data_IF_947568313219
#
_entry.id   IF_947568313219
#
_cell.length_a   1.000
_cell.length_b   1.000
_cell.length_c   1.000
_cell.angle_alpha   90.00
_cell.angle_beta   90.00
_cell.angle_gamma   90.00
#
_symmetry.space_group_name_H-M   'P 1'
#
loop_
_entity.id
_entity.type
_entity.pdbx_description
1 polymer ?
#
# COMPACT_ATOMS: atom_id res chain seq x y z
N UNK A 1 11.39 23.38 17.43
CA UNK A 1 9.98 23.23 17.00
C UNK A 1 9.90 23.48 15.82
N UNK A 2 9.35 22.97 14.73
CA UNK A 2 10.16 23.36 13.34
C UNK A 2 8.00 23.87 12.70
N UNK A 3 8.16 24.52 12.35
CA UNK A 3 6.86 24.96 11.53
C UNK A 3 6.02 23.83 10.70
N UNK A 4 6.50 22.95 10.23
CA UNK A 4 5.77 22.10 10.15
C UNK A 4 5.38 21.08 11.44
N UNK A 5 5.83 21.01 12.44
CA UNK A 5 5.24 19.89 13.54
C UNK A 5 4.27 21.09 14.28
N UNK A 6 4.57 22.04 14.43
CA UNK A 6 3.11 23.16 14.57
C UNK A 6 2.00 22.82 13.62
N UNK A 7 2.08 22.91 12.35
CA UNK A 7 1.08 23.01 11.87
C UNK A 7 0.55 21.43 11.61
N UNK A 8 0.97 20.55 12.05
CA UNK A 8 0.67 18.99 12.33
C UNK A 8 0.31 18.72 13.62
N UNK A 9 0.53 19.38 14.57
CA UNK A 9 -0.19 19.63 15.78
C UNK A 9 -1.34 20.08 16.08
N UNK A 10 -1.58 21.42 15.05
CA UNK A 10 -2.95 22.21 15.20
C UNK A 10 -3.59 21.17 14.51
N UNK A 11 -3.34 20.54 13.12
CA UNK A 11 -4.37 19.56 12.36
C UNK A 11 -4.78 18.50 13.18
N UNK A 12 -3.74 18.07 14.19
CA UNK A 12 -4.65 16.87 14.82
C UNK A 12 -5.58 17.38 15.79
N UNK A 13 -5.19 18.48 16.55
CA UNK A 13 -6.04 19.49 17.76
C UNK A 13 -7.17 19.89 16.85
N UNK A 14 -7.83 20.28 15.43
CA UNK A 14 -9.05 20.42 14.54
C UNK A 14 -9.37 19.14 14.42
N UNK A 15 -9.22 18.08 14.02
CA UNK A 15 -9.33 16.91 13.46
C UNK A 15 -9.91 16.18 15.21
N UNK A 16 -9.58 16.68 16.21
CA UNK A 16 -10.11 15.94 17.38
C UNK A 16 -10.76 16.87 18.26
N UNK A 17 -11.37 18.13 17.45
CA UNK A 17 -12.43 18.73 18.10
C UNK A 17 -13.54 18.72 17.22
N UNK A 18 -13.53 17.84 15.86
CA UNK A 18 -14.35 18.20 14.87
C UNK A 18 -15.38 16.37 15.11
N UNK A 19 -14.23 15.45 16.07
CA UNK A 19 -14.43 14.37 16.21
C UNK A 19 -15.62 14.16 17.81
N UNK A 20 -15.07 15.90 18.73
CA UNK A 20 -15.63 15.58 19.74
C UNK A 20 -17.25 16.60 19.42
N UNK A 21 -17.43 17.26 18.40
CA UNK A 21 -18.38 18.59 17.69
C UNK A 21 -19.41 16.92 17.08
N UNK A 22 -18.74 16.46 16.57
CA UNK A 22 -19.72 15.22 16.17
C UNK A 22 -20.62 14.79 17.10
N UNK A 23 -19.76 14.19 18.22
CA UNK A 23 -20.05 13.18 19.17
C UNK A 23 -21.60 13.89 20.19
N UNK A 24 -20.85 15.26 20.38
CA UNK A 24 -21.68 16.35 20.85
C UNK A 24 -23.09 16.88 19.92
N UNK A 25 -23.24 16.68 18.84
CA UNK A 25 -24.03 16.21 18.33
C UNK A 25 -25.35 15.27 17.49
N UNK A 26 -24.32 14.09 18.15
CA UNK A 26 -25.11 12.63 18.28
C UNK A 26 -25.72 13.01 19.51
N UNK A 27 -25.09 13.17 20.65
CA UNK A 27 -25.87 13.05 21.87
C UNK A 27 -26.89 14.19 22.20
N UNK A 28 -26.78 15.48 21.55
CA UNK A 28 -27.99 16.57 21.21
C UNK A 28 -29.15 15.59 20.52
N UNK A 29 -29.60 15.44 19.41
CA UNK A 29 -30.09 14.36 18.85
C UNK A 29 -31.29 13.50 19.32
N UNK A 30 -29.93 12.60 20.02
CA UNK A 30 -30.57 11.72 20.53
C UNK A 30 -31.43 11.94 22.05
N UNK A 31 -31.06 13.07 23.09
CA UNK A 31 -31.64 13.77 23.33
C UNK A 31 -33.18 14.72 23.36
N UNK A 32 -33.39 15.56 22.39
CA UNK A 32 -34.19 15.62 21.09
C UNK A 32 -35.21 14.65 21.12
N UNK A 33 -35.10 13.83 20.70
CA UNK A 33 -35.63 12.73 20.22
C UNK A 33 -36.18 12.00 21.81
N UNK A 34 -35.75 11.74 22.62
CA UNK A 34 -36.48 11.32 23.73
C UNK A 34 -37.40 12.45 24.40
N UNK A 35 -37.11 13.71 24.61
CA UNK A 35 -37.97 14.84 24.98
C UNK A 35 -39.12 14.98 24.05
N UNK A 36 -38.94 14.92 23.22
CA UNK A 36 -39.90 14.94 21.83
C UNK A 36 -41.06 13.47 21.97
N UNK A 37 -40.78 12.31 22.57
CA UNK A 37 -41.36 11.20 22.85
C UNK A 37 -41.85 11.41 24.28
N UNK A 38 -41.09 12.21 24.93
CA UNK A 38 -42.23 11.84 26.57
C UNK A 38 -42.86 13.31 26.24
N UNK A 39 -42.92 14.14 25.00
CA UNK A 39 -43.82 15.26 25.66
C UNK A 39 -45.34 14.74 24.28
N UNK A 40 -45.06 14.27 23.82
CA UNK A 40 -45.64 13.22 23.06
C UNK A 40 -47.05 12.29 23.79
N UNK A 41 -46.13 11.65 25.17
CA UNK A 41 -46.90 10.88 26.33
C UNK A 41 -47.31 11.46 27.18
N UNK A 42 -46.86 12.65 27.17
CA UNK A 42 -47.43 13.48 28.44
C UNK A 42 -48.72 14.08 27.86
N UNK A 43 -48.97 14.75 26.71
CA UNK A 43 -50.07 15.31 25.87
C UNK A 43 -51.33 14.08 25.58
N UNK A 44 -50.65 12.86 25.66
CA UNK A 44 -51.53 11.82 25.10
C UNK A 44 -52.52 11.64 26.61
N UNK A 45 -51.84 11.38 27.69
CA UNK A 45 -52.15 11.57 28.99
C UNK A 45 -52.94 12.40 29.45
N UNK A 46 -52.73 13.48 29.58
CA UNK A 46 -53.32 14.83 29.98
C UNK A 46 -54.70 14.75 28.89
N UNK A 47 -54.87 14.56 27.81
CA UNK A 47 -55.91 14.89 26.50
C UNK A 47 -56.94 13.62 27.00
N UNK A 48 -56.85 12.49 27.50
CA UNK A 48 -56.77 11.22 28.20
C UNK A 48 -57.75 11.96 29.76
N UNK A 49 -57.02 12.18 30.43
CA UNK A 49 -57.60 13.04 31.66
C UNK A 49 -58.32 13.84 31.43
N UNK A 50 -58.60 14.66 30.34
CA UNK A 50 -59.13 16.25 30.02
C UNK A 50 -60.74 15.16 29.82
N UNK A 51 -60.85 13.86 28.73
CA UNK A 51 -61.82 13.54 28.18
C UNK A 51 -62.54 12.44 29.87
N UNK A 52 -61.77 12.04 30.62
CA UNK A 52 -62.36 11.04 32.19
C UNK A 52 -63.14 12.07 32.45
N UNK A 53 -61.98 13.20 32.82
CA UNK A 53 -63.14 14.49 33.46
C UNK A 53 -64.46 14.98 33.13
N UNK A 54 -64.47 15.03 32.06
CA UNK A 54 -65.63 15.85 31.25
C UNK A 54 -66.80 14.20 31.44
N UNK A 55 -66.21 13.00 31.17
CA UNK A 55 -67.35 12.07 31.22
C UNK A 55 -67.87 11.75 32.69
N UNK A 56 -67.07 12.05 34.01
CA UNK A 56 -67.54 11.79 34.73
C UNK A 56 -68.80 13.05 34.99
N UNK A 57 -68.12 14.27 35.00
CA UNK A 57 -69.15 15.32 34.94
C UNK A 57 -70.19 15.91 34.38
N UNK A 58 -70.73 14.85 33.05
CA UNK A 58 -71.94 15.20 31.76
C UNK A 58 -73.03 13.67 32.12
N UNK A 59 -72.53 12.62 32.64
CA UNK A 59 -73.01 11.39 33.02
C UNK A 59 -73.08 10.78 31.11
N UNK A 60 -72.53 10.94 30.46
CA UNK A 60 -72.37 10.41 29.48
C UNK A 60 -72.43 8.58 29.19
N UNK A 61 -73.66 8.85 28.21
CA UNK A 61 -73.87 7.00 27.97
C UNK A 61 -72.96 6.43 27.26
N UNK A 62 -71.97 7.42 26.65
CA UNK A 62 -70.42 6.53 25.87
C UNK A 62 -69.78 7.71 26.33
N UNK A 63 -68.93 7.00 26.99
CA UNK A 63 -67.91 7.47 27.35
C UNK A 63 -66.55 7.90 26.00
N UNK A 64 -66.08 9.53 26.19
CA UNK A 64 -65.27 10.06 24.69
C UNK A 64 -63.82 9.59 25.49
N UNK A 65 -63.99 9.07 26.70
CA UNK A 65 -62.12 8.58 27.03
C UNK A 65 -62.15 7.08 26.56
N UNK A 66 -62.89 6.24 26.48
CA UNK A 66 -63.03 5.24 26.31
C UNK A 66 -62.68 5.07 24.75
N UNK A 67 -63.79 5.82 23.73
CA UNK A 67 -63.09 5.87 22.42
C UNK A 67 -61.92 6.31 22.22
N UNK A 68 -61.02 7.42 22.64
CA UNK A 68 -60.05 8.06 22.39
C UNK A 68 -58.91 6.46 22.80
N UNK A 69 -59.09 6.10 23.97
CA UNK A 69 -58.44 4.76 24.44
C UNK A 69 -58.22 3.70 23.38
N UNK A 70 -59.07 3.65 22.47
CA UNK A 70 -59.53 2.64 21.87
C UNK A 70 -58.51 3.09 20.62
N UNK A 71 -58.81 4.05 19.99
CA UNK A 71 -57.92 5.07 18.78
C UNK A 71 -56.39 5.06 18.99
N UNK A 72 -55.81 5.12 20.69
CA UNK A 72 -54.62 5.24 20.87
C UNK A 72 -54.10 3.57 20.48
N UNK A 73 -54.49 2.51 21.11
CA UNK A 73 -54.80 1.36 21.42
C UNK A 73 -54.23 0.60 19.57
N UNK A 74 -55.35 1.02 19.02
CA UNK A 74 -55.44 0.59 17.36
C UNK A 74 -54.32 1.30 16.69
N UNK A 75 -53.56 2.73 17.41
CA UNK A 75 -52.33 3.34 16.46
C UNK A 75 -51.39 2.31 17.30
N UNK A 76 -51.31 2.15 18.46
CA UNK A 76 -50.15 1.22 18.95
C UNK A 76 -50.32 -0.03 18.28
N UNK A 77 -50.98 -1.10 17.78
CA UNK A 77 -51.33 -2.17 16.94
C UNK A 77 -50.36 -1.84 15.44
N UNK A 78 -51.12 -1.14 15.07
CA UNK A 78 -50.55 -0.51 13.62
C UNK A 78 -48.97 -0.33 13.68
N UNK A 79 -48.51 0.47 14.75
CA UNK A 79 -46.90 0.61 14.91
C UNK A 79 -46.61 -0.64 15.25
N UNK A 80 -46.51 -1.54 15.80
CA UNK A 80 -46.20 -3.15 16.43
C UNK A 80 -46.90 -4.45 15.20
N UNK A 81 -46.88 -3.96 14.11
CA UNK A 81 -47.60 -4.64 13.03
C UNK A 81 -46.45 -4.21 12.02
N UNK A 82 -45.90 -2.53 11.65
CA UNK A 82 -44.73 -2.41 11.02
C UNK A 82 -43.41 -2.47 11.45
N UNK A 83 -43.21 -2.98 12.75
CA UNK A 83 -42.11 -2.97 13.15
C UNK A 83 -42.00 -4.90 12.90
N UNK A 84 -42.96 -5.17 12.93
CA UNK A 84 -42.87 -7.11 12.72
C UNK A 84 -42.56 -6.99 10.87
N UNK A 85 -43.67 -6.19 10.25
CA UNK A 85 -43.02 -6.45 8.87
C UNK A 85 -41.46 -6.01 8.56
N UNK A 86 -41.02 -4.57 9.33
CA UNK A 86 -39.88 -4.69 9.47
C UNK A 86 -38.53 -5.97 9.85
N UNK A 87 -39.18 -6.44 10.57
CA UNK A 87 -38.28 -7.96 11.43
C UNK A 87 -38.29 -8.66 10.42
N UNK A 88 -39.69 -8.96 9.93
CA UNK A 88 -39.50 -10.13 8.97
C UNK A 88 -39.07 -9.94 7.81
N UNK A 89 -38.62 -8.58 7.32
CA UNK A 89 -37.79 -7.90 6.25
C UNK A 89 -36.48 -8.49 6.54
N UNK A 90 -35.76 -8.24 7.84
CA UNK A 90 -34.62 -8.21 8.09
C UNK A 90 -33.89 -8.62 8.71
N UNK A 91 -34.64 -9.73 9.07
CA UNK A 91 -34.18 -11.05 9.88
C UNK A 91 -33.51 -11.73 8.77
N UNK A 92 -34.01 -12.40 7.25
CA UNK A 92 -33.49 -13.08 6.40
C UNK A 92 -32.33 -12.87 6.10
N UNK A 93 -32.41 -11.54 5.83
CA UNK A 93 -31.02 -10.58 5.72
C UNK A 93 -29.80 -10.56 6.19
N UNK A 94 -30.06 -10.83 7.97
CA UNK A 94 -29.29 -10.60 8.20
C UNK A 94 -28.71 -12.39 8.79
N UNK A 95 -29.27 -12.98 8.60
CA UNK A 95 -29.07 -14.65 8.52
C UNK A 95 -28.40 -15.26 7.11
N UNK A 96 -28.38 -14.44 6.00
CA UNK A 96 -28.00 -14.50 4.40
C UNK A 96 -26.41 -13.59 5.09
N UNK A 97 -26.07 -12.65 5.65
CA UNK A 97 -25.37 -11.92 5.94
C UNK A 97 -24.33 -12.82 6.87
N UNK A 98 -24.96 -13.36 7.98
CA UNK A 98 -24.23 -14.53 8.84
C UNK A 98 -23.51 -15.43 8.50
N UNK A 99 -24.53 -16.39 7.31
CA UNK A 99 -23.84 -17.24 6.42
C UNK A 99 -22.50 -16.65 5.82
N UNK A 100 -22.85 -15.87 4.74
CA UNK A 100 -21.83 -14.89 4.29
C UNK A 100 -20.56 -14.75 5.18
N UNK A 101 -20.52 -14.38 6.23
CA UNK A 101 -19.30 -14.01 7.20
C UNK A 101 -18.54 -15.50 7.57
N UNK A 102 -19.46 -16.11 7.89
CA UNK A 102 -19.13 -17.62 7.97
C UNK A 102 -17.98 -18.11 7.56
N UNK A 103 -18.72 -18.38 6.01
CA UNK A 103 -17.81 -19.06 4.74
C UNK A 103 -16.65 -17.82 4.83
N UNK A 104 -16.52 -16.82 4.56
CA UNK A 104 -15.31 -15.84 4.65
C UNK A 104 -14.83 -15.97 5.66
N UNK A 105 -14.83 -16.25 6.71
CA UNK A 105 -13.70 -16.99 7.93
C UNK A 105 -13.22 -17.93 7.36
N UNK A 106 -14.05 -19.32 6.66
CA UNK A 106 -13.61 -19.93 6.59
C UNK A 106 -12.76 -19.62 5.45
N UNK A 107 -12.77 -18.89 4.52
CA UNK A 107 -11.41 -18.79 3.61
C UNK A 107 -10.75 -17.75 4.15
N UNK A 108 -10.99 -16.81 4.48
CA UNK A 108 -9.59 -16.18 5.66
C UNK A 108 -8.52 -17.29 6.48
N UNK A 109 -9.03 -17.86 7.15
CA UNK A 109 -8.51 -19.19 8.13
C UNK A 109 -7.31 -20.18 7.11
N UNK A 110 -7.47 -20.43 5.51
CA UNK A 110 -7.30 -20.79 4.76
C UNK A 110 -5.91 -20.32 3.93
N UNK A 111 -6.37 -18.87 3.61
CA UNK A 111 -5.08 -18.19 3.33
C UNK A 111 -3.41 -18.15 4.17
N UNK A 112 -2.88 -18.01 3.63
CA UNK A 112 -1.48 -18.59 3.74
C UNK A 112 -1.42 -17.30 5.00
N UNK A 113 -0.61 -17.43 6.07
CA UNK A 113 -0.08 -16.43 7.08
C UNK A 113 1.04 -15.95 6.64
N UNK A 114 1.93 -16.68 5.99
CA UNK A 114 3.31 -16.17 5.55
C UNK A 114 2.95 -15.59 3.91
N UNK A 115 3.82 -14.41 3.66
CA UNK A 115 3.66 -13.73 2.68
C UNK A 115 4.02 -14.37 1.37
N UNK A 116 5.30 -15.27 1.32
CA UNK A 116 5.74 -16.09 0.56
C UNK A 116 5.76 -17.60 0.91
N UNK A 117 5.80 -18.85 0.24
CA UNK A 117 5.62 -20.28 0.02
C UNK A 117 7.41 -20.26 0.56
N UNK A 118 7.91 -21.40 1.19
CA UNK A 118 9.08 -21.92 1.40
C UNK A 118 9.53 -22.06 0.14
N UNK A 119 9.45 -22.22 -1.15
CA UNK A 119 10.08 -22.22 -2.52
C UNK A 119 10.68 -20.82 -2.90
N UNK A 120 9.58 -19.49 -2.27
CA UNK A 120 9.66 -18.42 -2.92
C UNK A 120 10.99 -17.81 -1.92
N UNK A 121 10.69 -18.09 -0.37
CA UNK A 121 12.26 -17.65 0.20
C UNK A 121 13.18 -18.46 -0.49
N UNK A 122 13.35 -19.55 -0.89
CA UNK A 122 14.39 -20.25 -1.03
C UNK A 122 15.48 -19.85 -2.36
N UNK A 123 14.20 -18.85 -3.52
CA UNK A 123 14.46 -18.44 -4.61
C UNK A 123 14.89 -16.70 -4.05
N UNK A 124 14.16 -16.09 -3.10
CA UNK A 124 14.55 -14.89 -2.32
C UNK A 124 16.40 -15.10 -2.10
N UNK A 125 16.60 -16.34 -1.07
CA UNK A 125 17.71 -16.55 -0.46
C UNK A 125 18.98 -16.45 -1.94
N UNK A 126 18.56 -17.27 -3.12
CA UNK A 126 19.26 -17.61 -4.30
C UNK A 126 19.69 -15.75 -5.21
N UNK A 127 18.45 -14.81 -4.87
CA UNK A 127 18.48 -13.93 -5.44
C UNK A 127 19.39 -12.76 -4.80
N UNK A 128 19.63 -12.47 -3.18
CA UNK A 128 20.22 -12.06 -2.53
C UNK A 128 21.56 -12.54 -2.74
N UNK A 129 21.64 -13.63 -2.44
CA UNK A 129 23.50 -14.13 -2.92
C UNK A 129 23.98 -13.77 -4.29
N UNK A 130 23.14 -13.49 -5.35
CA UNK A 130 23.93 -13.21 -6.43
C UNK A 130 23.99 -11.98 -6.45
N UNK A 131 22.94 -10.97 -6.35
CA UNK A 131 22.96 -9.74 -5.68
C UNK A 131 24.56 -9.17 -4.90
N UNK A 132 24.77 -9.70 -3.91
CA UNK A 132 25.55 -9.44 -3.27
C UNK A 132 27.02 -9.65 -4.02
N UNK A 133 27.17 -10.74 -4.44
CA UNK A 133 28.24 -11.34 -5.63
C UNK A 133 28.42 -10.21 -6.67
N UNK A 134 27.55 -9.62 -7.13
CA UNK A 134 27.75 -8.47 -8.14
C UNK A 134 28.16 -7.39 -7.51
N UNK A 135 27.44 -7.21 -6.53
CA UNK A 135 27.65 -5.68 -5.82
C UNK A 135 28.96 -5.34 -5.55
N UNK A 136 29.92 -6.90 -4.96
CA UNK A 136 31.35 -7.07 -4.83
C UNK A 136 31.89 -7.03 -6.06
N UNK A 137 31.57 -7.80 -6.64
CA UNK A 137 32.48 -7.64 -8.12
C UNK A 137 32.34 -6.38 -9.02
N UNK A 138 31.46 -5.48 -8.85
CA UNK A 138 31.39 -4.02 -9.73
C UNK A 138 32.10 -2.92 -8.63
N UNK A 139 32.67 -2.94 -7.37
CA UNK A 139 33.38 -2.45 -6.52
C UNK A 139 32.70 -1.60 -5.52
N UNK A 140 31.67 -2.45 -5.12
CA UNK A 140 30.31 -1.51 -4.03
C UNK A 140 31.20 -1.19 -2.56
N UNK A 141 31.69 -0.20 -2.44
CA UNK A 141 32.29 0.36 -0.94
C UNK A 141 31.49 1.11 -0.21
N UNK A 142 30.45 1.81 -0.09
CA UNK A 142 29.40 2.44 0.86
C UNK A 142 28.98 1.59 1.87
N UNK A 143 28.94 0.50 2.18
CA UNK A 143 28.58 -0.38 3.41
C UNK A 143 29.00 -2.19 2.99
N UNK A 144 29.35 -2.55 3.79
CA UNK A 144 29.72 -4.08 3.94
C UNK A 144 28.62 -4.52 3.30
N UNK A 145 29.37 -5.68 2.23
CA UNK A 145 28.67 -6.28 1.07
C UNK A 145 27.56 -7.09 2.17
N UNK A 146 27.87 -7.47 3.14
CA UNK A 146 27.14 -8.96 4.09
C UNK A 146 26.23 -7.89 4.50
N UNK A 147 26.17 -6.87 4.79
CA UNK A 147 25.05 -6.20 5.75
C UNK A 147 24.20 -5.95 4.30
N UNK A 148 24.32 -5.98 3.59
CA UNK A 148 23.40 -5.41 2.02
C UNK A 148 22.41 -6.57 2.12
N UNK A 149 21.09 -6.31 2.24
CA UNK A 149 19.77 -7.52 2.56
C UNK A 149 19.05 -6.92 1.25
N UNK A 150 18.26 -8.11 0.83
CA UNK A 150 16.92 -8.22 -0.12
C UNK A 150 15.68 -7.70 0.86
N UNK A 151 14.97 -6.49 1.20
CA UNK A 151 13.47 -6.56 2.03
C UNK A 151 13.26 -7.67 1.60
N UNK A 152 12.55 -8.44 2.19
CA UNK A 152 11.59 -9.55 2.22
C UNK A 152 9.78 -8.77 1.85
N UNK A 153 10.29 -7.47 2.47
CA UNK A 153 8.67 -6.42 2.02
C UNK A 153 8.63 -6.00 0.91
N UNK A 154 9.67 -5.17 0.26
CA UNK A 154 9.22 -4.90 -0.86
C UNK A 154 10.06 -5.21 -2.34
N UNK A 155 11.14 -6.28 -1.83
CA UNK A 155 12.32 -6.73 -2.76
C UNK A 155 13.06 -6.22 -3.40
N UNK A 156 13.47 -5.08 -2.79
CA UNK A 156 14.39 -3.74 -3.19
C UNK A 156 15.54 -4.41 -2.23
N UNK A 157 16.58 -3.71 -1.83
CA UNK A 157 17.97 -3.85 -1.42
C UNK A 157 17.80 -2.65 -0.14
N UNK A 158 18.05 -3.12 1.04
CA UNK A 158 18.50 -2.71 2.35
C UNK A 158 19.89 -2.86 3.14
N UNK A 159 20.05 -2.39 4.18
CA UNK A 159 21.40 -2.38 4.63
C UNK A 159 20.82 -2.61 6.49
N UNK A 160 21.15 -3.70 6.49
CA UNK A 160 20.90 -4.53 7.63
C UNK A 160 21.03 -3.91 8.91
N UNK A 161 21.90 -2.95 9.38
CA UNK A 161 22.25 -2.25 10.42
C UNK A 161 21.78 -0.99 10.52
N UNK A 162 20.70 -0.43 9.88
CA UNK A 162 19.84 0.49 10.24
C UNK A 162 18.67 0.40 11.04
N UNK A 163 18.25 -0.11 12.05
CA UNK A 163 17.29 0.18 12.84
C UNK A 163 16.53 1.25 13.01
N UNK A 164 16.05 1.83 11.85
CA UNK A 164 15.21 2.90 12.33
C UNK A 164 14.12 2.47 13.06
N UNK A 165 13.89 1.96 14.11
CA UNK A 165 12.67 2.29 15.29
C UNK A 165 12.21 3.31 15.28
N UNK A 166 13.25 4.51 15.13
CA UNK A 166 13.13 5.71 15.23
C UNK A 166 12.34 6.70 14.17
N UNK A 167 12.11 6.07 12.66
CA UNK A 167 12.04 7.12 11.95
C UNK A 167 10.39 6.31 10.96
N UNK A 168 9.72 6.03 12.29
CA UNK A 168 7.84 5.52 11.90
C UNK A 168 7.95 6.87 11.23
N UNK A 169 8.19 7.86 11.16
CA UNK A 169 6.76 9.04 10.48
C UNK A 169 7.30 10.13 9.52
N UNK A 170 8.76 10.02 8.57
CA UNK A 170 9.16 11.03 7.98
C UNK A 170 9.93 10.53 7.53
N UNK A 171 10.26 10.08 6.25
CA UNK A 171 11.35 9.52 5.47
C UNK A 171 12.37 8.22 5.56
N UNK A 172 11.54 7.33 4.18
CA UNK A 172 12.66 5.71 4.69
C UNK A 172 13.98 6.42 4.20
N UNK A 173 14.43 5.86 4.91
CA UNK A 173 15.82 6.43 4.56
C UNK A 173 16.86 5.65 3.20
N UNK A 174 16.11 5.63 2.37
CA UNK A 174 16.72 4.79 0.83
C UNK A 174 18.29 4.69 0.73
N UNK A 175 18.72 3.59 0.51
CA UNK A 175 20.35 3.74 0.21
C UNK A 175 20.65 4.88 -0.51
N UNK A 176 19.97 5.50 -1.40
CA UNK A 176 20.08 6.77 -1.85
C UNK A 176 21.08 7.59 -0.97
N UNK A 177 20.29 7.56 0.50
CA UNK A 177 20.52 9.25 0.90
C UNK A 177 22.35 8.89 1.27
N UNK A 178 22.64 7.56 1.92
CA UNK A 178 23.94 7.29 2.06
C UNK A 178 25.38 6.49 1.45
N UNK A 179 24.92 6.27 -0.11
CA UNK A 179 25.39 5.78 -0.80
C UNK A 179 26.14 7.02 -1.45
N UNK A 180 27.21 6.62 -2.03
CA UNK A 180 27.77 7.25 -3.27
C UNK A 180 26.85 7.27 -4.26
N UNK A 181 26.91 8.38 -5.63
CA UNK A 181 25.98 8.44 -6.60
C UNK A 181 26.44 7.12 -7.49
N UNK A 182 27.77 6.57 -7.40
CA UNK A 182 28.09 5.69 -7.98
C UNK A 182 28.20 4.05 -7.85
N UNK A 183 28.05 4.26 -6.38
CA UNK A 183 27.72 2.76 -5.47
C UNK A 183 25.62 2.68 -5.89
N UNK A 184 25.31 3.89 -5.55
CA UNK A 184 23.85 3.18 -5.57
C UNK A 184 23.92 2.44 -7.54
N UNK A 185 24.17 3.08 -8.46
CA UNK A 185 24.58 2.37 -10.12
C UNK A 185 24.77 1.17 -9.68
N UNK A 186 25.92 0.68 -8.85
CA UNK A 186 26.32 -0.82 -8.96
C UNK A 186 25.43 -1.15 -8.34
N UNK A 187 24.43 -0.79 -7.59
CA UNK A 187 23.69 -1.84 -6.88
C UNK A 187 22.68 -1.68 -8.04
N UNK A 188 22.20 -1.16 -8.52
CA UNK A 188 21.45 -1.38 -9.75
C UNK A 188 21.53 -2.48 -10.93
N UNK A 189 22.73 -2.24 -11.41
CA UNK A 189 23.19 -3.52 -12.00
C UNK A 189 23.10 -4.20 -11.33
N UNK A 190 23.54 -4.62 -10.12
CA UNK A 190 24.06 -5.95 -9.31
C UNK A 190 22.67 -6.90 -9.16
N UNK A 191 21.51 -6.00 -9.02
CA UNK A 191 19.74 -6.10 -8.85
C UNK A 191 19.41 -6.80 -10.04
N UNK A 192 19.33 -5.63 -11.22
CA UNK A 192 19.34 -6.07 -12.77
C UNK A 192 20.14 -7.61 -13.18
N UNK A 193 21.37 -7.69 -13.30
CA UNK A 193 21.66 -8.87 -13.23
C UNK A 193 21.54 -10.50 -12.38
N UNK A 194 21.43 -9.55 -10.97
CA UNK A 194 20.87 -11.08 -10.17
C UNK A 194 19.76 -11.58 -10.49
N UNK A 195 18.56 -10.55 -10.63
CA UNK A 195 17.43 -11.16 -11.41
C UNK A 195 17.42 -12.42 -12.33
N UNK A 196 18.42 -11.85 -13.28
CA UNK A 196 18.47 -12.55 -14.60
C UNK A 196 19.51 -13.99 -14.09
N UNK A 197 20.16 -13.83 -13.35
CA UNK A 197 20.92 -15.17 -13.07
C UNK A 197 20.16 -15.76 -11.93
N UNK A 198 19.30 -15.43 -11.09
CA UNK A 198 18.18 -16.47 -10.33
C UNK A 198 17.44 -17.00 -11.55
N UNK A 199 16.81 -16.24 -12.24
CA UNK A 199 16.11 -16.72 -12.92
C UNK A 199 16.45 -17.76 -14.31
N UNK A 200 17.98 -17.67 -14.39
CA UNK A 200 18.42 -18.52 -15.51
C UNK A 200 18.99 -19.83 -14.12
N UNK A 201 19.22 -19.79 -12.75
CA UNK A 201 19.56 -21.17 -12.07
C UNK A 201 18.62 -21.75 -12.07
N UNK A 202 19.02 -23.09 -12.46
CA UNK A 202 18.65 -24.16 -12.81
C UNK A 202 17.19 -24.99 -11.49
N UNK A 203 17.62 -24.62 -10.22
CA UNK A 203 16.88 -24.81 -9.28
C UNK A 203 15.27 -23.62 -9.16
N UNK A 204 15.34 -22.81 -9.50
CA UNK A 204 14.48 -21.74 -9.20
C UNK A 204 13.88 -21.76 -10.94
N UNK A 205 13.61 -21.37 -12.02
CA UNK A 205 13.81 -21.72 -13.53
C UNK A 205 12.55 -20.12 -13.39
N UNK A 206 13.13 -19.24 -13.10
CA UNK A 206 12.59 -17.92 -13.24
C UNK A 206 11.96 -17.67 -14.85
N UNK A 207 11.11 -16.89 -14.42
CA UNK A 207 10.86 -16.09 -15.66
C UNK A 207 11.25 -14.51 -15.94
N UNK A 208 12.46 -14.58 -17.00
CA UNK A 208 13.06 -13.28 -17.28
C UNK A 208 13.51 -13.99 -18.91
N UNK A 209 13.06 -12.65 -19.23
CA UNK A 209 13.37 -12.49 -21.01
C UNK A 209 14.16 -12.59 -21.54
N UNK A 210 15.09 -12.88 -21.05
CA UNK A 210 16.64 -13.33 -21.28
C UNK A 210 17.36 -11.73 -22.59
N UNK A 211 16.92 -10.55 -21.87
CA UNK A 211 17.24 -9.60 -22.20
C UNK A 211 17.71 -8.18 -21.67
N UNK A 212 18.39 -7.88 -21.52
CA UNK A 212 19.06 -6.58 -20.54
C UNK A 212 19.44 -5.27 -21.13
N UNK A 213 19.31 -4.44 -21.26
CA UNK A 213 19.65 -2.70 -22.45
C UNK A 213 19.77 -2.53 -21.04
N UNK A 214 21.24 -1.59 -21.06
CA UNK A 214 22.11 -0.55 -20.21
C UNK A 214 22.25 0.66 -21.17
N UNK A 215 21.31 1.71 -20.76
CA UNK A 215 21.92 2.92 -21.97
C UNK A 215 22.86 3.64 -20.74
N UNK A 216 24.02 4.01 -21.04
CA UNK A 216 25.00 4.79 -20.59
C UNK A 216 25.43 4.44 -18.99
N UNK A 217 25.67 3.19 -18.64
CA UNK A 217 25.94 2.14 -17.27
C UNK A 217 26.80 3.49 -16.70
N UNK A 218 27.99 3.71 -17.23
CA UNK A 218 29.18 4.59 -16.99
C UNK A 218 29.07 5.82 -15.99
N UNK A 219 27.71 6.29 -16.54
CA UNK A 219 27.65 7.55 -15.47
C UNK A 219 27.92 7.73 -14.20
N UNK A 220 27.82 8.99 -13.89
CA UNK A 220 27.87 9.71 -12.40
C UNK A 220 29.66 9.33 -11.99
N UNK A 221 30.96 9.66 -12.86
CA UNK A 221 32.31 8.83 -12.68
C UNK A 221 32.52 7.70 -12.00
N UNK A 222 31.95 6.86 -12.59
CA UNK A 222 31.77 5.48 -12.62
C UNK A 222 33.45 4.95 -13.05
N UNK A 223 33.88 4.49 -11.79
CA UNK A 223 35.39 3.61 -12.03
C UNK A 223 35.29 2.68 -13.52
N UNK A 224 36.34 3.11 -14.38
CA UNK A 224 36.83 2.28 -15.06
C UNK A 224 36.68 0.34 -15.03
N UNK A 225 37.36 0.00 -14.23
CA UNK A 225 37.18 -1.48 -13.45
C UNK A 225 36.16 -1.77 -13.22
N UNK A 226 35.04 -0.94 -12.67
CA UNK A 226 33.41 -0.95 -12.66
C UNK A 226 32.63 -1.43 -13.46
N UNK A 227 33.05 -0.99 -14.40
CA UNK A 227 32.66 -0.88 -15.67
C UNK A 227 32.75 -2.28 -16.92
N UNK A 228 34.29 -2.72 -16.64
CA UNK A 228 35.11 -3.34 -16.70
C UNK A 228 34.63 -5.15 -16.73
N UNK A 229 34.11 -5.16 -14.94
CA UNK A 229 33.65 -6.23 -14.46
C UNK A 229 31.83 -6.47 -14.66
N UNK A 230 31.12 -5.52 -15.49
CA UNK A 230 29.80 -4.83 -15.74
C UNK A 230 30.14 -6.04 -16.81
N UNK A 231 30.96 -5.19 -18.22
CA UNK A 231 31.21 -6.00 -19.19
C UNK A 231 31.80 -7.75 -19.18
N UNK A 232 32.20 -7.75 -18.00
CA UNK A 232 32.77 -9.36 -18.09
C UNK A 232 31.72 -10.06 -17.43
N UNK A 233 30.93 -9.87 -16.45
CA UNK A 233 30.11 -10.26 -15.98
C UNK A 233 28.62 -10.69 -16.97
N UNK A 234 27.84 -9.78 -17.57
CA UNK A 234 27.52 -9.76 -19.23
C UNK A 234 27.50 -10.95 -20.01
N UNK A 235 29.14 -10.48 -20.68
CA UNK A 235 29.89 -11.78 -21.34
C UNK A 235 29.67 -13.29 -21.07
N UNK A 236 29.88 -13.56 -19.55
CA UNK A 236 30.04 -14.28 -18.95
C UNK A 236 28.73 -15.48 -19.30
N UNK A 237 27.54 -14.28 -19.26
CA UNK A 237 25.89 -15.32 -19.22
C UNK A 237 25.48 -15.68 -20.75
N UNK A 238 25.75 -17.06 -21.10
CA UNK A 238 25.10 -17.19 -22.45
C UNK A 238 23.97 -17.26 -23.17
N UNK A 239 22.93 -17.61 -22.07
CA UNK A 239 21.54 -16.65 -21.94
C UNK A 239 21.20 -15.49 -22.12
N UNK A 240 21.79 -14.64 -21.86
CA UNK A 240 21.71 -13.38 -21.76
C UNK A 240 21.78 -12.53 -23.12
N UNK A 241 20.91 -12.03 -23.56
CA UNK A 241 21.60 -10.75 -24.53
C UNK A 241 21.20 -9.42 -24.03
N UNK A 242 22.56 -9.43 -23.84
CA UNK A 242 22.91 -7.87 -23.52
C UNK A 242 23.12 -6.74 -24.50
N UNK A 243 22.40 -5.50 -24.27
CA UNK A 243 22.96 -4.36 -25.05
C UNK A 243 23.52 -3.26 -24.49
N UNK A 244 24.15 -2.82 -24.67
CA UNK A 244 24.91 -1.64 -24.13
C UNK A 244 24.88 -0.24 -25.04
N UNK A 245 24.71 0.66 -24.98
CA UNK A 245 24.93 2.13 -25.23
C UNK A 245 26.01 2.73 -24.48
N UNK A 246 27.02 2.84 -24.38
CA UNK A 246 27.84 3.28 -24.10
C UNK A 246 28.94 4.59 -24.79
N UNK A 247 29.04 5.40 -23.92
CA UNK A 247 30.32 6.51 -24.64
C UNK A 247 31.62 6.57 -23.70
N UNK A 248 32.54 6.60 -24.27
CA UNK A 248 33.90 6.78 -23.69
C UNK A 248 34.89 7.98 -23.82
N UNK A 249 34.12 9.04 -23.66
CA UNK A 249 34.78 10.25 -24.04
C UNK A 249 35.67 10.81 -24.80
N UNK A 250 35.72 10.29 -26.08
CA UNK A 250 36.75 10.28 -27.23
C UNK A 250 38.30 9.57 -26.60
N UNK A 251 38.18 8.35 -25.54
CA UNK A 251 39.43 8.01 -25.10
C UNK A 251 39.25 6.48 -25.36
N UNK A 252 40.22 6.42 -26.68
CA UNK A 252 39.83 4.97 -26.92
C UNK A 252 41.39 3.83 -26.35
N UNK A 253 41.37 4.61 -25.27
CA UNK A 253 42.43 4.02 -24.01
C UNK A 253 41.78 3.47 -23.21
N UNK A 254 40.00 4.12 -22.70
CA UNK A 254 39.31 4.11 -21.79
C UNK A 254 38.53 2.81 -22.11
N UNK A 255 37.90 2.79 -23.47
CA UNK A 255 37.05 1.51 -24.34
C UNK A 255 38.06 0.15 -24.09
N UNK A 256 39.43 0.27 -24.69
CA UNK A 256 39.91 -1.06 -24.38
C UNK A 256 40.78 -1.37 -23.45
N UNK A 257 40.47 -0.82 -22.06
CA UNK A 257 40.75 -1.13 -20.43
C UNK A 257 39.33 -1.66 -20.38
N UNK A 258 37.89 -0.99 -20.62
CA UNK A 258 36.80 -1.21 -20.20
C UNK A 258 36.62 -2.39 -21.21
N UNK A 259 36.77 -2.95 -22.04
CA UNK A 259 36.40 -4.11 -22.89
C UNK A 259 37.36 -5.04 -22.62
N UNK A 260 38.65 -4.82 -22.44
CA UNK A 260 39.59 -5.87 -22.13
C UNK A 260 38.81 -7.39 -21.94
N UNK A 261 39.20 -8.54 -22.83
CA UNK A 261 38.64 -9.73 -22.65
C UNK A 261 37.42 -10.16 -22.14
N UNK A 262 36.58 -9.22 -23.24
CA UNK A 262 34.87 -9.34 -22.93
C UNK A 262 34.79 -9.56 -24.49
N UNK A 263 33.76 -10.93 -24.40
CA UNK A 263 33.61 -10.95 -26.15
C UNK A 263 32.42 -10.20 -26.40
N UNK A 264 32.47 -9.38 -27.25
CA UNK A 264 30.96 -8.67 -27.48
C UNK A 264 31.50 -8.23 -28.76
N UNK A 265 30.15 -7.56 -29.59
CA UNK A 265 30.03 -7.67 -31.20
C UNK A 265 29.84 -5.72 -30.87
N UNK A 266 30.69 -4.78 -31.19
CA UNK A 266 30.48 -3.76 -31.52
C UNK A 266 29.99 -3.49 -32.80
N UNK A 267 29.11 -1.87 -32.90
CA UNK A 267 28.18 -1.17 -33.69
C UNK A 267 28.69 0.24 -32.97
N UNK A 268 29.29 0.97 -33.93
CA UNK A 268 30.25 1.87 -34.20
C UNK A 268 28.94 3.05 -35.43
N UNK A 269 29.13 4.44 -34.93
CA UNK A 269 27.73 4.73 -36.00
C UNK A 269 29.08 6.05 -36.10
N UNK A 270 29.34 5.85 -37.45
CA UNK A 270 30.55 7.08 -38.11
C UNK A 270 29.50 8.34 -38.09
N UNK A 271 28.72 8.54 -38.72
CA UNK A 271 28.41 9.85 -38.75
C UNK A 271 27.35 10.36 -37.55
N UNK A 272 26.75 12.13 -37.49
CA UNK A 272 26.09 12.28 -36.51
C UNK A 272 24.81 11.84 -36.64
N UNK A 273 24.39 11.37 -35.86
CA UNK A 273 23.09 10.33 -35.70
C UNK A 273 21.69 11.58 -36.26
N UNK A 274 21.74 12.99 -35.44
CA UNK A 274 21.02 13.83 -35.73
C UNK A 274 21.76 14.58 -37.16
N UNK A 275 21.11 14.88 -38.48
CA UNK A 275 21.65 15.70 -39.29
C UNK A 275 20.62 17.06 -39.47
N UNK A 276 21.27 18.29 -39.27
CA UNK A 276 20.43 19.33 -39.96
C UNK A 276 19.24 19.38 -41.32
N UNK A 277 18.20 19.88 -41.22
CA UNK A 277 17.30 19.16 -42.25
C UNK A 277 18.06 19.87 -43.22
N UNK A 278 17.92 19.89 -44.76
CA UNK A 278 18.69 20.70 -45.69
C UNK A 278 17.96 22.05 -46.31
N UNK A 279 18.10 22.98 -45.47
CA UNK A 279 17.34 24.10 -45.94
C UNK A 279 17.97 24.20 -47.29
N UNK A 280 17.31 23.85 -48.58
CA UNK A 280 17.54 24.30 -50.52
C UNK A 280 17.08 25.75 -50.29
#
# INVERSE_FOLDING_TARGET
>A
MNLDENIAYLKNQCSMLDRQIAGFRSDIEEVERISSELGRRLAAKSDHLKALRGDVSTGAVQSKAMIRRQVYLESQVEKLAEIDRLMHEKLPNLESLARQLKVNQGHRAKLPKERYAENDQEKIAIFEKWFRANAGSFGYESASIRDVEISRDTLTPVLEHIELREINRKNRTDIKADSSASDFVRLIWSYLLALYQTSANREVRGNHLGVLMLDEPGQHSMRVESQHALFQLLALEPGLQSIVAASFDEMDSVFTQATLNVKFKLIEWGDKLIRPFPIS
#
